data_IF_433130298350
#
_entry.id   IF_433130298350
#
_cell.length_a   1.000
_cell.length_b   1.000
_cell.length_c   1.000
_cell.angle_alpha   90.00
_cell.angle_beta   90.00
_cell.angle_gamma   90.00
#
_symmetry.space_group_name_H-M   'P 1'
#
loop_
_entity.id
_entity.type
_entity.pdbx_description
1 polymer ?
#
# COMPACT_ATOMS: atom_id res chain seq x y z
N UNK A 1 -14.17 6.45 2.79
CA UNK A 1 -12.95 6.09 3.35
C UNK A 1 -12.12 6.31 3.97
N UNK A 2 -12.00 7.77 4.09
CA UNK A 2 -11.05 8.08 5.59
C UNK A 2 -11.35 7.57 6.84
N UNK A 3 -12.79 7.94 7.30
CA UNK A 3 -13.30 7.48 8.86
C UNK A 3 -12.68 6.08 9.21
N UNK A 4 -12.67 4.77 8.45
CA UNK A 4 -12.37 3.69 8.16
C UNK A 4 -10.98 3.93 8.55
N UNK A 5 -10.14 4.69 7.68
CA UNK A 5 -8.64 4.50 7.71
C UNK A 5 -8.50 5.02 9.17
N UNK A 6 -8.81 6.06 9.34
CA UNK A 6 -8.58 6.32 10.57
C UNK A 6 -8.98 5.41 12.24
N UNK A 7 -9.96 4.89 11.88
CA UNK A 7 -10.50 3.86 12.96
C UNK A 7 -9.36 2.92 13.06
N UNK A 8 -8.93 2.31 11.92
CA UNK A 8 -7.87 1.23 11.85
C UNK A 8 -6.54 1.87 12.16
N UNK A 9 -6.44 2.94 12.21
CA UNK A 9 -4.91 3.64 12.49
C UNK A 9 -5.31 3.30 13.96
N UNK A 10 -6.40 4.38 14.08
CA UNK A 10 -6.76 4.51 15.88
C UNK A 10 -6.86 3.16 16.99
N UNK A 11 -7.43 1.98 16.42
CA UNK A 11 -7.54 0.23 16.83
C UNK A 11 -5.81 -0.25 16.78
N UNK A 12 -5.00 0.68 15.96
CA UNK A 12 -3.90 -0.02 16.29
C UNK A 12 -2.94 0.72 17.15
N UNK A 13 -3.25 1.81 17.23
CA UNK A 13 -2.68 2.67 18.27
C UNK A 13 -3.47 2.54 19.70
N UNK A 14 -4.22 1.70 20.03
CA UNK A 14 -4.96 1.39 21.13
C UNK A 14 -4.33 -0.14 21.11
N UNK A 15 -4.30 -0.80 21.03
CA UNK A 15 -3.43 -2.13 20.48
C UNK A 15 -2.05 -1.97 21.01
N UNK A 16 -1.35 -0.81 20.44
CA UNK A 16 0.02 -0.73 20.77
C UNK A 16 -0.01 -0.23 22.87
N UNK A 17 -1.13 0.37 22.85
CA UNK A 17 -1.22 0.66 24.41
C UNK A 17 -1.70 -0.32 25.27
N UNK A 18 -2.36 -1.61 25.08
CA UNK A 18 -2.74 -2.38 25.46
C UNK A 18 -2.00 -3.75 25.77
N UNK A 19 -1.62 -3.91 24.31
CA UNK A 19 -0.55 -4.94 24.62
C UNK A 19 0.50 -4.49 23.91
N UNK A 20 1.70 -4.21 24.51
CA UNK A 20 2.81 -3.70 23.51
C UNK A 20 3.69 -4.73 22.84
N UNK A 21 3.31 -4.58 21.53
CA UNK A 21 4.10 -5.66 20.62
C UNK A 21 5.57 -5.44 20.59
N UNK A 22 5.78 -6.86 20.04
CA UNK A 22 7.30 -6.93 19.99
C UNK A 22 7.56 -5.81 18.75
N UNK A 23 9.06 -5.27 19.18
CA UNK A 23 9.13 -4.14 18.62
C UNK A 23 9.70 -5.19 16.68
N UNK A 24 9.53 -4.70 15.72
CA UNK A 24 9.92 -4.78 14.62
C UNK A 24 8.74 -5.60 13.39
N UNK A 25 7.63 -5.52 13.84
CA UNK A 25 6.24 -6.23 13.42
C UNK A 25 6.49 -5.06 11.75
N UNK A 26 6.20 -5.87 11.14
CA UNK A 26 5.89 -5.08 9.41
C UNK A 26 7.52 -5.38 8.58
N UNK A 27 8.27 -5.50 9.86
CA UNK A 27 10.03 -5.62 9.25
C UNK A 27 9.70 -6.83 9.31
N UNK A 28 10.44 -7.32 10.41
CA UNK A 28 11.37 -8.44 11.43
C UNK A 28 10.52 -9.52 11.18
N UNK A 29 8.70 -9.35 11.16
CA UNK A 29 7.95 -10.36 11.16
C UNK A 29 6.87 -9.62 10.45
N UNK A 30 5.60 -10.79 9.94
CA UNK A 30 4.49 -9.89 9.15
C UNK A 30 3.46 -9.25 10.49
N UNK A 31 2.94 -8.16 10.35
CA UNK A 31 1.71 -7.70 11.06
C UNK A 31 0.77 -8.58 11.14
N UNK A 32 -0.19 -8.79 12.03
CA UNK A 32 -0.83 -9.39 11.80
C UNK A 32 -2.72 -8.99 11.54
N UNK A 33 -3.45 -8.37 10.48
CA UNK A 33 -4.60 -7.50 11.09
C UNK A 33 -6.01 -8.56 10.72
N UNK A 34 -6.34 -8.92 10.98
CA UNK A 34 -7.71 -9.80 11.48
C UNK A 34 -9.26 -8.57 11.26
N UNK A 35 -9.88 -9.39 10.42
CA UNK A 35 -11.48 -8.85 9.96
C UNK A 35 -12.13 -10.20 9.37
N UNK A 36 -13.26 -9.67 9.03
CA UNK A 36 -14.58 -10.67 8.69
C UNK A 36 -14.57 -9.40 7.25
N UNK A 37 -15.48 -10.41 5.99
CA UNK A 37 -15.77 -9.65 5.01
C UNK A 37 -16.92 -9.62 5.03
N UNK A 38 -17.07 -7.21 5.60
CA UNK A 38 -18.65 -6.95 5.96
C UNK A 38 -19.10 -7.02 4.36
N UNK A 39 -20.86 -7.06 4.85
CA UNK A 39 -21.71 -6.35 3.90
C UNK A 39 -21.51 -5.61 2.61
N UNK A 40 -20.83 -4.26 3.06
CA UNK A 40 -20.79 -3.19 1.89
C UNK A 40 -19.07 -3.13 1.17
N UNK A 41 -18.08 -4.50 2.10
CA UNK A 41 -16.62 -4.52 1.03
C UNK A 41 -17.38 -5.89 -0.11
N UNK A 42 -18.28 -6.61 0.17
CA UNK A 42 -18.86 -7.64 -0.77
C UNK A 42 -19.74 -6.73 -1.60
N UNK A 43 -20.06 -5.52 -1.71
CA UNK A 43 -21.09 -4.83 -2.27
C UNK A 43 -22.60 -5.26 -2.50
N UNK A 44 -22.44 -5.92 -0.78
CA UNK A 44 -23.94 -6.58 -0.55
C UNK A 44 -23.97 -7.65 -1.43
N UNK A 45 -23.23 -8.26 -2.25
CA UNK A 45 -23.20 -9.83 -2.60
C UNK A 45 -22.60 -10.78 -1.45
N UNK A 46 -22.26 -11.59 -2.59
CA UNK A 46 -21.66 -13.31 -1.06
C UNK A 46 -20.45 -13.26 -0.90
N UNK A 47 -19.56 -12.40 -1.86
CA UNK A 47 -18.13 -12.37 -1.72
C UNK A 47 -17.67 -11.13 -2.34
N UNK A 48 -16.05 -10.70 -0.94
CA UNK A 48 -15.48 -9.99 -1.13
C UNK A 48 -15.04 -9.43 -2.68
N UNK A 49 -15.35 -8.02 -3.10
CA UNK A 49 -14.85 -7.49 -4.33
C UNK A 49 -13.28 -7.88 -4.52
N UNK A 50 -13.31 -7.50 -5.65
CA UNK A 50 -11.71 -7.33 -6.44
C UNK A 50 -11.00 -5.82 -5.37
N UNK A 51 -11.86 -4.92 -5.77
CA UNK A 51 -11.65 -3.70 -5.28
C UNK A 51 -11.38 -3.74 -3.75
N UNK A 52 -12.13 -4.45 -3.25
CA UNK A 52 -11.79 -4.02 -1.25
C UNK A 52 -10.59 -5.18 -1.08
N UNK A 53 -10.24 -6.35 -1.94
CA UNK A 53 -8.58 -6.74 -1.63
C UNK A 53 -7.68 -5.49 -1.29
N UNK A 54 -7.55 -4.63 -2.22
CA UNK A 54 -7.03 -3.23 -2.69
C UNK A 54 -6.94 -2.62 -1.23
N UNK A 55 -7.98 -2.17 -0.68
CA UNK A 55 -8.70 -1.51 0.21
C UNK A 55 -8.11 -2.22 1.57
N UNK A 56 -8.16 -3.33 1.60
CA UNK A 56 -8.28 -4.05 2.63
C UNK A 56 -6.19 -4.11 3.08
N UNK A 57 -5.39 -4.28 2.07
CA UNK A 57 -4.13 -4.45 1.94
C UNK A 57 -4.00 -3.33 2.41
N UNK A 58 -4.62 -1.80 2.27
CA UNK A 58 -4.25 -0.64 2.79
C UNK A 58 -4.86 -0.37 4.12
N UNK A 59 -5.82 -0.66 4.65
CA UNK A 59 -6.01 -1.02 6.26
C UNK A 59 -5.58 -1.61 6.97
N UNK A 60 -4.84 -2.89 6.50
CA UNK A 60 -3.42 -3.51 7.07
C UNK A 60 -2.45 -3.00 7.47
N UNK A 61 -1.52 -2.18 6.78
CA UNK A 61 -0.98 -1.31 6.67
C UNK A 61 -1.20 -0.21 7.57
N UNK A 62 -1.82 0.65 7.79
CA UNK A 62 -3.02 1.86 8.38
C UNK A 62 -2.49 0.94 9.59
N UNK A 63 -3.08 -0.07 10.02
CA UNK A 63 -3.14 -0.54 11.13
C UNK A 63 -1.72 -1.38 11.79
N UNK A 64 -0.84 -1.67 10.78
CA UNK A 64 0.66 -2.18 11.36
C UNK A 64 1.17 -0.85 11.92
N UNK A 65 0.83 0.81 10.76
CA UNK A 65 1.67 1.54 10.99
C UNK A 65 1.06 2.27 12.90
N UNK A 66 -0.03 1.68 12.78
CA UNK A 66 -0.76 2.57 14.18
C UNK A 66 0.14 1.84 15.74
N UNK A 67 -0.11 0.20 15.31
CA UNK A 67 0.69 -0.74 16.46
C UNK A 67 2.34 -0.49 16.57
N UNK A 68 3.12 -0.23 15.52
CA UNK A 68 4.12 -0.17 15.77
C UNK A 68 4.88 1.28 15.78
N UNK A 69 4.13 2.56 16.08
CA UNK A 69 4.39 3.63 16.36
C UNK A 69 4.92 4.95 15.10
N UNK A 70 4.51 4.20 13.89
CA UNK A 70 5.16 4.53 12.66
C UNK A 70 4.37 5.57 12.54
N UNK A 71 2.75 5.94 12.88
CA UNK A 71 2.32 7.00 13.14
C UNK A 71 2.80 8.48 13.30
N UNK A 72 3.38 7.68 14.60
CA UNK A 72 3.75 9.06 15.71
C UNK A 72 5.77 9.47 14.89
N UNK A 73 5.97 8.90 14.39
CA UNK A 73 7.46 8.74 13.97
C UNK A 73 6.71 10.05 12.85
N UNK A 74 5.96 9.74 12.01
CA UNK A 74 5.58 10.41 10.81
C UNK A 74 5.08 11.35 11.09
N UNK A 75 4.25 11.58 11.89
CA UNK A 75 3.34 13.12 12.65
C UNK A 75 4.57 13.97 13.13
N UNK A 76 5.57 13.34 13.54
CA UNK A 76 7.25 14.28 14.31
C UNK A 76 7.42 14.79 13.24
N UNK A 77 8.10 14.33 12.30
CA UNK A 77 8.73 14.38 10.89
C UNK A 77 8.14 15.15 10.07
N UNK A 78 6.88 15.37 10.02
CA UNK A 78 5.80 15.95 8.72
C UNK A 78 6.39 14.64 7.61
N UNK A 79 6.30 13.44 7.61
CA UNK A 79 6.67 12.62 6.72
C UNK A 79 5.42 11.74 6.58
N UNK A 80 4.80 11.53 5.01
CA UNK A 80 3.72 10.87 4.76
C UNK A 80 4.17 9.70 3.61
N UNK A 81 3.12 8.16 3.53
CA UNK A 81 3.12 7.46 2.70
C UNK A 81 2.88 7.85 1.67
N UNK A 82 3.41 7.58 0.15
CA UNK A 82 2.89 7.87 -1.13
C UNK A 82 3.11 6.19 -1.78
N UNK A 83 1.80 5.66 -2.09
CA UNK A 83 1.72 4.35 -2.64
C UNK A 83 1.90 4.80 -3.90
N UNK A 84 2.84 3.95 -5.01
CA UNK A 84 3.10 4.22 -6.03
C UNK A 84 2.34 3.61 -6.99
N UNK A 85 2.68 2.07 -6.56
CA UNK A 85 1.80 1.14 -7.53
C UNK A 85 1.26 -0.25 -6.48
N UNK A 86 0.37 -1.12 -7.02
CA UNK A 86 -0.35 -1.98 -6.25
C UNK A 86 -0.81 -3.08 -7.22
N UNK A 87 -0.52 -4.02 -6.59
CA UNK A 87 -1.29 -5.23 -7.48
C UNK A 87 -1.80 -6.27 -6.46
N UNK A 88 -2.82 -7.38 -7.18
CA UNK A 88 -3.40 -8.47 -6.04
C UNK A 88 -3.78 -9.45 -7.00
N UNK A 89 -3.29 -10.58 -6.58
CA UNK A 89 -3.47 -12.54 -7.35
C UNK A 89 -4.54 -12.50 -6.54
N UNK A 90 -5.63 -13.15 -6.68
CA UNK A 90 -6.67 -13.82 -6.08
C UNK A 90 -6.70 -14.99 -6.00
N UNK A 91 -6.33 -15.84 -5.17
CA UNK A 91 -5.96 -17.57 -5.72
C UNK A 91 -7.87 -17.88 -5.09
N UNK A 92 -8.49 -17.69 -4.50
CA UNK A 92 -10.10 -17.98 -4.12
C UNK A 92 -10.37 -17.06 -3.18
N UNK A 93 -11.53 -17.08 -3.34
CA UNK A 93 -12.79 -16.06 -2.62
C UNK A 93 -13.10 -16.49 -1.79
N UNK A 94 -13.10 -14.87 -0.94
CA UNK A 94 -13.85 -14.45 0.29
C UNK A 94 -15.02 -14.66 0.65
N UNK A 95 -15.75 -15.24 1.04
CA UNK A 95 -17.22 -14.82 1.09
C UNK A 95 -17.77 -14.12 2.28
N UNK A 96 -19.05 -13.65 2.15
CA UNK A 96 -19.30 -12.57 3.03
C UNK A 96 -19.00 -13.22 4.19
N UNK A 97 -18.98 -12.19 5.16
CA UNK A 97 -19.17 -12.45 6.87
C UNK A 97 -17.41 -13.85 7.28
N UNK A 98 -17.18 -14.20 6.06
CA UNK A 98 -15.44 -15.21 6.27
C UNK A 98 -15.19 -14.29 7.32
N UNK A 99 -14.00 -15.25 8.13
CA UNK A 99 -13.02 -14.37 8.84
C UNK A 99 -11.62 -14.64 7.73
N UNK A 100 -10.70 -13.34 7.93
CA UNK A 100 -9.47 -13.92 7.38
C UNK A 100 -8.24 -12.84 8.23
N UNK A 101 -6.98 -12.62 8.00
CA UNK A 101 -5.95 -12.40 8.31
C UNK A 101 -5.18 -11.59 7.21
N UNK A 102 -5.17 -10.83 7.44
CA UNK A 102 -4.04 -10.06 6.15
C UNK A 102 -2.83 -9.95 6.85
N UNK A 103 -1.64 -10.58 6.34
CA UNK A 103 -0.17 -10.88 7.04
C UNK A 103 0.52 -9.96 5.93
N UNK A 104 0.89 -8.45 7.03
CA UNK A 104 1.36 -7.65 6.01
C UNK A 104 2.83 -7.45 6.40
N UNK A 105 4.27 -7.33 5.46
CA UNK A 105 5.26 -7.25 5.80
C UNK A 105 6.18 -6.65 4.63
N UNK A 106 7.18 -5.82 4.85
CA UNK A 106 8.18 -5.41 3.79
C UNK A 106 9.18 -5.95 3.81
N UNK A 107 8.94 -6.39 2.32
CA UNK A 107 10.19 -7.90 1.81
C UNK A 107 11.19 -7.02 1.69
N UNK A 108 11.76 -5.71 0.89
CA UNK A 108 12.55 -5.01 0.51
C UNK A 108 12.20 -3.64 0.62
N UNK A 109 13.47 -2.46 0.71
CA UNK A 109 13.15 -1.74 0.70
C UNK A 109 14.92 -1.06 -0.05
N UNK A 110 14.91 0.14 -0.88
CA UNK A 110 16.01 0.87 -1.68
C UNK A 110 16.00 2.01 -0.90
N UNK A 111 16.36 2.84 -1.61
CA UNK A 111 16.80 4.71 -0.93
C UNK A 111 15.37 5.36 -1.16
N UNK A 112 14.40 4.65 -1.76
CA UNK A 112 12.90 5.73 -2.48
C UNK A 112 12.12 4.87 -2.12
N UNK A 113 12.09 3.74 -2.24
CA UNK A 113 11.02 2.64 -2.24
C UNK A 113 11.17 1.51 -1.06
N UNK A 114 9.51 0.92 -0.19
CA UNK A 114 9.01 0.05 0.35
C UNK A 114 8.43 -0.85 -0.39
N UNK A 115 9.05 -1.99 -0.17
CA UNK A 115 8.10 -3.14 -0.56
C UNK A 115 7.32 -4.24 0.08
N UNK A 116 5.93 -3.87 0.03
CA UNK A 116 5.06 -4.79 1.02
C UNK A 116 4.64 -5.61 0.34
N UNK A 117 4.48 -6.98 0.81
CA UNK A 117 3.85 -7.92 1.08
C UNK A 117 2.21 -8.30 1.48
N UNK A 118 1.05 -8.28 1.11
CA UNK A 118 -0.08 -8.38 1.90
C UNK A 118 -0.48 -9.79 1.57
N UNK A 119 -0.60 -11.03 2.44
CA UNK A 119 -1.11 -12.34 1.93
C UNK A 119 -2.66 -12.67 3.00
N UNK A 120 -3.40 -12.44 2.61
CA UNK A 120 -4.65 -12.80 2.72
C UNK A 120 -5.04 -14.35 2.88
N UNK A 121 -5.16 -14.64 4.31
CA UNK A 121 -5.29 -16.38 5.02
C UNK A 121 -6.60 -16.35 6.03
N UNK A 122 -6.85 -17.96 5.73
CA UNK A 122 -7.67 -18.06 6.60
C UNK A 122 -7.09 -18.34 7.98
N UNK A 123 -7.64 -17.77 9.21
CA UNK A 123 -7.01 -18.00 10.56
C UNK A 123 -6.75 -19.42 10.75
N UNK A 124 -7.68 -20.40 10.75
CA UNK A 124 -8.07 -21.46 11.01
C UNK A 124 -6.82 -22.43 10.27
N UNK A 125 -7.07 -22.56 8.83
CA UNK A 125 -5.84 -23.45 8.34
C UNK A 125 -4.98 -22.67 7.67
N UNK A 126 -4.71 -21.54 7.45
CA UNK A 126 -3.25 -20.72 7.29
C UNK A 126 -3.78 -20.58 5.75
N UNK A 127 -4.47 -21.56 5.07
CA UNK A 127 -5.17 -21.26 3.84
C UNK A 127 -4.73 -19.87 3.06
N UNK A 128 -3.98 -19.58 2.01
CA UNK A 128 -3.93 -18.52 1.45
C UNK A 128 -5.16 -18.45 -0.16
N UNK A 129 -5.68 -17.11 0.36
CA UNK A 129 -7.10 -16.56 -0.59
C UNK A 129 -5.93 -15.22 -1.39
N UNK A 130 -5.32 -14.78 -1.17
CA UNK A 130 -5.01 -13.56 -2.11
C UNK A 130 -3.59 -13.41 -1.97
N UNK A 131 -2.79 -12.51 -2.40
CA UNK A 131 -1.60 -12.27 -2.21
C UNK A 131 -1.17 -11.32 -2.89
N UNK A 132 -1.13 -9.81 -2.38
CA UNK A 132 -0.81 -8.66 -2.97
C UNK A 132 0.47 -7.94 -2.88
N UNK A 133 0.77 -6.70 -3.50
CA UNK A 133 2.26 -6.27 -3.25
C UNK A 133 1.34 -4.46 -3.66
N UNK A 134 2.84 -4.05 -2.52
CA UNK A 134 2.41 -2.40 -2.79
C UNK A 134 4.18 -1.98 -2.79
N UNK A 135 4.24 -0.66 -3.61
CA UNK A 135 5.70 0.00 -3.50
C UNK A 135 5.09 1.33 -3.14
N UNK A 136 5.73 1.39 -1.84
CA UNK A 136 5.25 2.25 -1.14
C UNK A 136 6.55 3.61 -0.77
N UNK A 137 6.40 4.99 -0.89
CA UNK A 137 7.45 5.73 -0.40
C UNK A 137 7.51 6.55 0.30
N UNK A 138 8.24 7.33 1.06
CA UNK A 138 7.75 7.99 2.32
C UNK A 138 8.53 8.83 1.36
N UNK A 139 7.48 10.65 2.07
CA UNK A 139 7.93 11.82 1.44
C UNK A 139 8.12 12.76 2.87
N UNK A 140 8.47 13.83 2.56
CA UNK A 140 8.43 14.99 3.44
C UNK A 140 8.33 16.19 2.31
N UNK A 141 7.39 16.98 2.39
CA UNK A 141 6.74 17.74 1.27
C UNK A 141 7.00 17.54 -0.02
N UNK A 142 7.52 18.26 -1.07
CA UNK A 142 7.84 17.47 -2.17
C UNK A 142 9.35 16.68 -2.06
N UNK A 143 9.82 16.45 -1.38
CA UNK A 143 11.31 15.99 -0.92
C UNK A 143 10.84 14.23 -0.46
N UNK A 144 11.67 13.24 -1.09
CA UNK A 144 11.50 11.83 -1.04
C UNK A 144 12.85 11.48 0.43
N UNK A 145 12.15 10.82 1.04
CA UNK A 145 12.92 10.51 2.56
C UNK A 145 13.41 9.02 2.63
N UNK A 146 14.15 8.96 2.74
CA UNK A 146 15.31 7.72 2.84
C UNK A 146 14.33 6.39 3.88
N UNK A 147 14.23 5.61 3.05
CA UNK A 147 13.21 4.51 4.63
C UNK A 147 14.32 3.95 5.83
N UNK A 148 15.41 4.29 6.03
CA UNK A 148 16.15 4.05 6.75
C UNK A 148 16.41 5.04 7.94
N UNK A 149 15.69 6.23 7.66
CA UNK A 149 15.41 7.15 8.66
C UNK A 149 14.35 7.49 9.39
N UNK A 150 13.50 6.13 8.73
CA UNK A 150 12.17 6.05 9.58
C UNK A 150 12.20 4.52 10.24
N UNK A 151 13.04 3.42 9.71
CA UNK A 151 13.78 2.67 10.82
C UNK A 151 14.56 2.74 11.88
N UNK A 152 15.37 4.04 12.23
CA UNK A 152 15.83 4.63 13.15
C UNK A 152 14.94 4.95 13.80
N UNK A 153 13.86 6.06 13.71
CA UNK A 153 13.19 6.82 14.29
C UNK A 153 12.19 5.52 15.27
N UNK A 154 11.95 4.60 14.59
CA UNK A 154 11.08 3.37 15.38
C UNK A 154 11.93 2.46 15.97
N UNK A 155 13.06 2.72 16.36
CA UNK A 155 14.03 2.07 17.34
C UNK A 155 14.51 0.49 16.47
N UNK A 156 14.48 0.95 15.36
CA UNK A 156 15.40 -0.73 14.45
C UNK A 156 16.30 -0.05 13.46
N UNK A 157 17.53 1.04 13.85
CA UNK A 157 18.53 1.12 13.22
C UNK A 157 19.62 0.29 12.44
N UNK A 158 19.38 -1.37 13.49
CA UNK A 158 20.09 -2.37 12.42
C UNK A 158 19.29 -3.49 11.76
N UNK A 159 18.71 -2.63 10.80
CA UNK A 159 17.39 -3.24 9.79
C UNK A 159 18.85 -3.82 8.84
N UNK A 160 19.12 -4.89 8.45
CA UNK A 160 20.05 -5.05 7.83
C UNK A 160 19.57 -5.11 6.17
N UNK A 161 20.01 -4.34 5.16
CA UNK A 161 19.68 -4.44 3.84
C UNK A 161 19.66 -5.97 3.55
N UNK A 162 18.79 -5.94 2.20
CA UNK A 162 18.60 -6.98 1.70
C UNK A 162 19.56 -6.45 0.33
N UNK A 163 20.25 -7.41 0.03
CA UNK A 163 21.63 -7.32 -0.75
C UNK A 163 21.22 -7.78 -2.50
N UNK A 164 20.62 -8.79 -2.24
CA UNK A 164 19.74 -8.90 -3.06
C UNK A 164 18.05 -8.98 -3.02
N UNK A 165 17.61 -8.20 -4.46
CA UNK A 165 16.44 -7.80 -4.68
C UNK A 165 15.77 -9.38 -4.46
N UNK A 166 14.60 -9.44 -3.84
CA UNK A 166 14.00 -10.63 -4.31
C UNK A 166 13.14 -10.93 -5.53
N UNK A 167 13.21 -11.88 -5.93
CA UNK A 167 12.41 -12.65 -7.13
C UNK A 167 11.42 -11.89 -7.28
N UNK A 168 10.22 -11.88 -5.94
CA UNK A 168 9.05 -11.35 -6.52
C UNK A 168 9.09 -10.24 -6.18
N UNK A 169 9.80 -9.18 -5.99
CA UNK A 169 9.81 -8.26 -6.67
C UNK A 169 10.12 -7.69 -7.58
N UNK A 170 11.89 -8.51 -7.92
CA UNK A 170 11.83 -8.34 -9.47
C UNK A 170 10.31 -7.98 -10.31
N UNK A 171 9.83 -9.56 -10.25
CA UNK A 171 8.70 -9.29 -11.42
C UNK A 171 8.02 -8.26 -10.91
N UNK A 172 7.40 -7.91 -9.57
CA UNK A 172 6.46 -6.96 -9.34
C UNK A 172 7.05 -5.44 -10.02
N UNK A 173 8.21 -5.36 -10.30
CA UNK A 173 8.78 -4.20 -10.98
C UNK A 173 8.44 -4.17 -12.03
N UNK A 174 8.99 -5.13 -12.95
CA UNK A 174 9.16 -5.27 -14.68
C UNK A 174 7.16 -5.54 -14.74
N UNK A 175 6.41 -5.98 -14.11
CA UNK A 175 5.33 -5.47 -14.61
C UNK A 175 5.10 -4.07 -14.28
N UNK A 176 5.28 -3.00 -13.20
CA UNK A 176 4.87 -2.04 -13.27
C UNK A 176 5.86 -1.29 -14.11
N UNK A 177 6.84 -1.22 -14.81
CA UNK A 177 7.73 -0.91 -15.38
C UNK A 177 6.73 -0.70 -16.89
N UNK A 178 6.03 -2.33 -17.06
CA UNK A 178 5.22 -2.12 -18.64
C UNK A 178 3.86 -1.29 -18.20
N UNK A 179 3.39 -1.32 -16.86
CA UNK A 179 1.96 -0.62 -16.83
C UNK A 179 2.51 1.18 -16.44
N UNK A 180 3.38 1.48 -16.32
CA UNK A 180 4.08 2.66 -16.59
C UNK A 180 4.08 3.44 -17.77
N UNK A 181 4.74 2.14 -18.91
CA UNK A 181 4.60 2.98 -20.34
C UNK A 181 3.24 2.73 -21.10
N UNK A 182 2.44 2.11 -20.61
CA UNK A 182 1.24 2.05 -20.78
C UNK A 182 0.32 3.17 -20.61
N UNK A 183 0.35 3.74 -19.62
CA UNK A 183 -0.14 4.73 -18.32
C UNK A 183 0.40 6.09 -19.71
N UNK A 184 1.43 6.15 -19.87
CA UNK A 184 2.39 7.00 -20.41
C UNK A 184 1.64 7.48 -21.84
N UNK A 185 1.71 6.18 -22.80
CA UNK A 185 1.06 6.17 -23.93
C UNK A 185 -0.24 6.66 -24.12
N UNK A 186 -0.96 5.73 -23.00
CA UNK A 186 -2.41 6.35 -22.97
C UNK A 186 -2.93 8.06 -22.95
N UNK A 187 -1.68 8.24 -21.74
CA UNK A 187 -1.55 10.07 -21.46
C UNK A 187 -1.50 10.66 -22.76
N UNK A 188 -0.73 10.32 -23.03
CA UNK A 188 -0.19 11.17 -25.01
C UNK A 188 -0.81 11.52 -25.72
N UNK A 189 -1.69 9.86 -26.16
CA UNK A 189 -3.19 9.97 -27.22
C UNK A 189 -3.68 10.92 -26.25
N UNK A 190 -4.49 10.69 -25.43
CA UNK A 190 -5.42 11.49 -24.73
C UNK A 190 -5.37 12.96 -24.90
N UNK A 191 -4.00 13.24 -24.33
CA UNK A 191 -3.55 14.68 -24.52
C UNK A 191 -3.80 15.11 -25.94
N UNK A 192 -3.31 14.70 -27.20
CA UNK A 192 -3.23 14.81 -28.24
C UNK A 192 -5.61 14.95 -28.68
N UNK A 193 -5.98 13.71 -28.55
CA UNK A 193 -7.14 14.02 -28.18
C UNK A 193 -8.03 14.98 -28.03
N UNK A 194 -7.71 15.47 -26.92
CA UNK A 194 -8.39 16.37 -26.34
C UNK A 194 -7.93 17.74 -26.47
N UNK A 195 -6.39 17.99 -26.91
CA UNK A 195 -6.17 19.44 -27.30
C UNK A 195 -7.08 20.26 -28.35
N UNK A 196 -7.26 19.28 -29.18
CA UNK A 196 -8.16 19.55 -30.30
C UNK A 196 -9.76 20.00 -30.02
N UNK A 197 -10.75 19.03 -28.97
CA UNK A 197 -12.08 19.73 -28.26
C UNK A 197 -11.99 20.65 -27.92
N UNK A 198 -13.18 21.58 -27.92
CA UNK A 198 -13.70 22.85 -27.60
C UNK A 198 -14.53 22.25 -26.56
N UNK A 199 -13.79 21.77 -25.37
CA UNK A 199 -14.27 21.53 -24.04
C UNK A 199 -14.60 22.33 -23.12
N UNK A 200 -15.60 22.24 -22.12
CA UNK A 200 -15.92 23.14 -21.67
C UNK A 200 -14.56 23.55 -20.46
N UNK A 201 -14.12 24.88 -20.01
CA UNK A 201 -12.92 24.89 -19.68
C UNK A 201 -12.68 24.10 -18.04
N UNK A 202 -13.39 23.57 -17.58
CA UNK A 202 -13.50 23.07 -15.87
C UNK A 202 -12.85 20.94 -16.47
N UNK A 203 -12.74 20.71 -17.54
CA UNK A 203 -12.17 19.36 -17.39
C UNK A 203 -10.92 19.49 -17.95
N UNK A 204 -10.43 19.34 -17.15
CA UNK A 204 -9.16 19.24 -17.30
C UNK A 204 -8.47 18.29 -18.35
N UNK A 205 -7.67 18.34 -19.56
CA UNK A 205 -7.21 17.50 -20.18
C UNK A 205 -5.98 16.59 -19.73
N UNK A 206 -5.67 16.98 -18.57
CA UNK A 206 -4.74 16.09 -17.91
C UNK A 206 -4.98 15.99 -16.44
N UNK A 207 -4.80 14.49 -16.59
CA UNK A 207 -5.40 13.61 -15.08
C UNK A 207 -4.53 14.20 -13.97
N UNK A 208 -4.92 14.75 -13.10
CA UNK A 208 -3.94 15.39 -12.08
C UNK A 208 -3.10 14.08 -11.39
N UNK A 209 -2.13 13.86 -11.56
CA UNK A 209 -1.14 13.48 -10.89
C UNK A 209 -0.39 12.15 -11.65
N UNK A 210 -0.15 12.41 -12.69
CA UNK A 210 0.67 11.60 -13.42
C UNK A 210 1.80 12.73 -13.45
N UNK A 211 3.18 12.32 -13.30
CA UNK A 211 4.29 13.01 -13.38
C UNK A 211 4.81 12.92 -14.57
N UNK A 212 3.81 13.37 -16.06
CA UNK A 212 4.83 13.83 -17.11
C UNK A 212 4.82 14.82 -17.42
N UNK A 213 5.86 14.93 -17.01
CA UNK A 213 6.16 16.68 -17.03
C UNK A 213 6.90 16.35 -18.49
N UNK A 214 6.18 17.12 -19.80
CA UNK A 214 6.70 17.02 -20.66
C UNK A 214 8.18 17.82 -20.81
N UNK A 215 9.34 17.46 -21.58
CA UNK A 215 10.67 17.66 -21.69
C UNK A 215 10.50 18.99 -22.62
N UNK A 216 10.57 20.09 -22.42
CA UNK A 216 10.58 21.06 -23.72
C UNK A 216 11.64 20.93 -24.02
N UNK A 217 11.90 20.40 -25.60
CA UNK A 217 13.49 20.89 -26.42
C UNK A 217 13.46 22.21 -26.41
#
# INVERSE_FOLDING_TARGET
>A
MIPRNLWHMASGLVRRKITKPEPGALYLYPSVWRSRAGLKDCNFGDKLTENAFLRHMELSVWYACGSMGLLHACARNRWYFVFGSQGVRVFKDIKAFQAYEVHSRVIYWDDDWQFLLAQFKCPETGELYAEGMSRVMLRQGRERVNPRLLHEDIGLPNLVDKEEVPELVQKFLAWDAVADKSMKRTADMNAIRYANRKGPAVLSAYSMNLPFAMKQE
#
